data_IF_767752942525
#
_entry.id   IF_767752942525
#
_cell.length_a   1.000
_cell.length_b   1.000
_cell.length_c   1.000
_cell.angle_alpha   90.00
_cell.angle_beta   90.00
_cell.angle_gamma   90.00
#
_symmetry.space_group_name_H-M   'P 1'
#
loop_
_entity.id
_entity.type
_entity.pdbx_description
1 polymer ?
#
# COMPACT_ATOMS: atom_id res chain seq x y z
N UNK A 1 7.07 -30.65 10.09
CA UNK A 1 6.78 -29.04 11.13
C UNK A 1 5.83 -29.18 11.84
N UNK A 2 5.97 -29.52 13.39
CA UNK A 2 4.72 -29.11 14.12
C UNK A 2 4.31 -27.62 13.98
N UNK A 3 3.18 -27.22 14.39
CA UNK A 3 2.57 -26.12 14.44
C UNK A 3 3.12 -24.65 14.91
N UNK A 4 3.93 -24.74 16.00
CA UNK A 4 4.94 -23.73 16.59
C UNK A 4 5.69 -23.48 15.29
N UNK A 5 6.46 -24.37 15.08
CA UNK A 5 7.69 -24.54 13.72
C UNK A 5 6.80 -23.80 12.46
N UNK A 6 5.73 -23.94 12.18
CA UNK A 6 5.04 -23.43 11.05
C UNK A 6 4.53 -22.20 11.25
N UNK A 7 4.28 -21.52 12.25
CA UNK A 7 3.93 -20.33 12.99
C UNK A 7 5.32 -19.29 12.60
N UNK A 8 6.23 -20.41 12.92
CA UNK A 8 7.80 -19.37 12.96
C UNK A 8 8.05 -19.25 10.97
N UNK A 9 7.67 -20.04 10.41
CA UNK A 9 7.52 -19.78 9.16
C UNK A 9 6.76 -19.06 8.58
N UNK A 10 5.79 -18.73 9.06
CA UNK A 10 4.65 -17.31 8.22
C UNK A 10 5.21 -15.94 8.73
N UNK A 11 6.29 -16.00 9.91
CA UNK A 11 6.95 -14.48 9.85
C UNK A 11 8.10 -14.16 8.86
N UNK A 12 8.57 -15.80 8.59
CA UNK A 12 9.84 -15.85 7.27
C UNK A 12 9.20 -15.36 6.22
N UNK A 13 7.83 -16.33 5.75
CA UNK A 13 7.57 -15.77 4.77
C UNK A 13 6.57 -14.68 4.30
N UNK A 14 6.62 -13.71 5.97
CA UNK A 14 6.07 -12.17 5.39
C UNK A 14 7.12 -11.38 4.97
N UNK A 15 8.67 -11.94 5.01
CA UNK A 15 9.61 -10.87 4.57
C UNK A 15 9.76 -11.27 3.27
N UNK A 16 9.31 -12.01 2.29
CA UNK A 16 9.59 -12.94 1.25
C UNK A 16 7.89 -12.28 0.59
N UNK A 17 7.08 -12.09 1.20
CA UNK A 17 5.86 -10.90 0.60
C UNK A 17 5.97 -9.99 0.45
N UNK A 18 7.04 -9.15 1.80
CA UNK A 18 7.41 -8.00 1.49
C UNK A 18 8.37 -7.63 0.40
N UNK A 19 8.81 -8.23 0.00
CA UNK A 19 9.93 -8.12 -1.23
C UNK A 19 9.30 -7.97 -2.65
N UNK A 20 8.14 -9.09 -2.55
CA UNK A 20 7.39 -9.92 -3.87
C UNK A 20 6.18 -8.55 -4.30
N UNK A 21 5.73 -7.76 -3.23
CA UNK A 21 4.68 -7.05 -3.40
C UNK A 21 5.54 -5.63 -3.34
N UNK A 22 6.68 -5.89 -3.22
CA UNK A 22 7.22 -4.09 -3.35
C UNK A 22 7.65 -4.60 -4.51
N UNK A 23 8.05 -5.29 -5.35
CA UNK A 23 8.00 -5.61 -7.03
C UNK A 23 7.04 -4.86 -7.78
N UNK A 24 6.94 -3.92 -7.45
CA UNK A 24 5.96 -2.83 -8.27
C UNK A 24 6.54 -2.35 -9.49
N UNK A 25 7.03 -2.87 -10.42
CA UNK A 25 7.67 -2.13 -11.31
C UNK A 25 6.72 -0.51 -12.12
N UNK A 26 5.49 -0.95 -12.02
CA UNK A 26 4.78 0.08 -12.45
C UNK A 26 4.89 1.55 -12.27
N UNK A 27 5.57 1.66 -10.93
CA UNK A 27 5.23 3.15 -9.90
C UNK A 27 5.59 3.96 -10.95
N UNK A 28 7.35 4.41 -11.78
CA UNK A 28 7.32 5.49 -12.43
C UNK A 28 7.02 5.59 -13.81
N UNK A 29 6.17 4.69 -14.14
CA UNK A 29 6.15 4.92 -15.66
C UNK A 29 4.30 4.64 -15.78
N UNK A 30 3.31 4.51 -14.95
CA UNK A 30 1.90 4.38 -15.06
C UNK A 30 1.17 5.55 -15.72
N UNK A 31 1.67 6.44 -15.29
CA UNK A 31 0.90 7.77 -15.75
C UNK A 31 0.94 8.05 -17.52
N UNK A 32 2.21 7.47 -17.49
CA UNK A 32 2.52 7.69 -19.39
C UNK A 32 1.86 6.52 -20.07
N UNK A 33 1.71 5.20 -19.38
CA UNK A 33 0.71 4.25 -19.90
C UNK A 33 -0.43 4.47 -20.31
N UNK A 34 -1.18 5.23 -18.95
CA UNK A 34 -2.70 5.08 -19.20
C UNK A 34 -3.13 6.29 -19.68
N UNK A 35 -2.00 7.29 -19.83
CA UNK A 35 -2.34 8.52 -21.01
C UNK A 35 -2.39 8.16 -22.45
N UNK A 36 -1.58 7.06 -22.50
CA UNK A 36 -2.04 6.24 -24.24
C UNK A 36 -3.50 6.08 -24.49
N UNK A 37 -4.38 5.95 -23.50
CA UNK A 37 -5.62 5.27 -23.86
C UNK A 37 -6.76 6.50 -23.02
N UNK A 38 -6.18 7.07 -21.89
CA UNK A 38 -6.85 8.10 -21.09
C UNK A 38 -6.77 9.31 -20.87
N UNK A 39 -8.22 10.38 -20.64
CA UNK A 39 -7.84 11.64 -20.56
C UNK A 39 -7.57 12.01 -18.83
N UNK A 40 -7.16 12.97 -18.44
CA UNK A 40 -6.67 13.02 -17.09
C UNK A 40 -8.30 13.15 -16.31
N UNK A 41 -9.19 13.62 -16.73
CA UNK A 41 -10.61 13.62 -16.78
C UNK A 41 -11.14 11.89 -16.62
N UNK A 42 -10.74 11.79 -17.24
CA UNK A 42 -11.24 9.91 -17.43
C UNK A 42 -10.49 8.57 -16.31
N UNK A 43 -8.89 9.34 -16.06
CA UNK A 43 -8.05 9.07 -14.67
C UNK A 43 -8.51 9.52 -13.85
N UNK A 44 -8.74 10.51 -13.36
CA UNK A 44 -9.40 10.97 -12.57
C UNK A 44 -10.99 10.37 -11.51
N UNK A 45 -11.78 10.45 -12.87
CA UNK A 45 -12.83 9.40 -12.53
C UNK A 45 -12.61 8.24 -11.78
N UNK A 46 -11.86 7.27 -12.59
CA UNK A 46 -11.60 5.92 -12.31
C UNK A 46 -10.73 5.73 -11.21
N UNK A 47 -9.63 6.59 -10.79
CA UNK A 47 -9.71 6.85 -9.41
C UNK A 47 -10.64 7.00 -8.34
N UNK A 48 -11.37 8.02 -8.34
CA UNK A 48 -12.43 8.13 -7.47
C UNK A 48 -13.53 7.12 -7.46
N UNK A 49 -14.14 6.24 -8.51
CA UNK A 49 -14.70 5.19 -8.55
C UNK A 49 -13.80 4.08 -7.79
N UNK A 50 -12.76 4.25 -8.05
CA UNK A 50 -12.05 3.04 -7.32
C UNK A 50 -11.53 3.11 -5.91
N UNK A 51 -11.58 4.44 -5.42
CA UNK A 51 -11.79 5.36 -4.21
C UNK A 51 -12.58 4.11 -3.14
N UNK A 52 -14.47 4.94 -3.84
CA UNK A 52 -15.30 4.59 -3.41
C UNK A 52 -15.55 3.16 -3.48
N UNK A 53 -15.24 2.47 -4.06
CA UNK A 53 -15.36 1.01 -4.43
C UNK A 53 -14.49 0.49 -3.39
N UNK A 54 -13.57 0.93 -3.15
CA UNK A 54 -12.69 0.53 -1.85
C UNK A 54 -13.17 0.75 -0.15
N UNK A 55 -13.85 1.67 -0.31
CA UNK A 55 -14.22 2.10 0.98
C UNK A 55 -15.55 1.53 1.46
N UNK A 56 -16.45 1.14 0.66
CA UNK A 56 -17.56 0.28 -0.03
C UNK A 56 -16.94 -1.09 0.47
N UNK A 57 -16.05 -1.31 0.31
CA UNK A 57 -15.63 -3.02 0.22
C UNK A 57 -15.04 -3.32 1.40
N UNK A 58 -14.38 -2.45 2.38
CA UNK A 58 -13.90 -2.46 3.37
C UNK A 58 -14.52 -3.23 4.28
N UNK A 59 -15.70 -2.66 4.77
CA UNK A 59 -16.48 -3.13 5.24
C UNK A 59 -16.74 -4.77 5.48
N UNK A 60 -17.75 -5.03 4.23
CA UNK A 60 -18.13 -6.28 3.80
C UNK A 60 -16.66 -7.27 3.55
N UNK A 61 -15.18 -6.79 3.69
CA UNK A 61 -14.33 -7.70 2.53
C UNK A 61 -13.50 -8.07 4.44
N UNK A 62 -13.97 -7.38 5.11
CA UNK A 62 -13.44 -7.50 6.58
C UNK A 62 -13.94 -8.46 7.52
N UNK A 63 -15.69 -8.89 7.02
CA UNK A 63 -16.30 -9.37 7.42
C UNK A 63 -16.33 -10.72 6.69
N UNK A 64 -15.96 -10.89 5.73
CA UNK A 64 -15.52 -12.07 4.78
C UNK A 64 -14.21 -12.84 5.51
N UNK A 65 -13.02 -11.85 5.52
CA UNK A 65 -11.85 -12.50 6.61
C UNK A 65 -12.51 -13.07 7.81
N UNK A 66 -13.54 -12.22 8.45
CA UNK A 66 -13.10 -12.80 9.75
C UNK A 66 -14.35 -14.05 9.76
N UNK A 67 -14.71 -14.17 8.59
CA UNK A 67 -15.77 -15.67 8.39
C UNK A 67 -14.81 -16.51 7.48
N UNK A 68 -14.18 -16.47 6.94
CA UNK A 68 -13.24 -17.54 5.46
C UNK A 68 -12.22 -17.72 6.34
N UNK A 69 -11.11 -16.49 7.23
CA UNK A 69 -9.76 -16.83 7.61
C UNK A 69 -9.04 -15.93 6.47
N UNK A 70 -8.05 -15.42 7.36
CA UNK A 70 -7.42 -14.27 7.08
C UNK A 70 -6.50 -14.41 6.03
N UNK A 71 -5.90 -15.79 6.28
CA UNK A 71 -5.40 -16.75 4.97
C UNK A 71 -5.95 -16.06 3.41
N UNK A 72 -7.14 -17.23 3.75
CA UNK A 72 -8.29 -17.26 2.36
C UNK A 72 -8.10 -16.08 1.48
N UNK A 73 -8.68 -15.51 2.90
CA UNK A 73 -8.92 -13.69 1.75
C UNK A 73 -7.97 -13.29 1.71
N UNK A 74 -6.23 -13.26 1.83
CA UNK A 74 -5.48 -12.73 1.63
C UNK A 74 -4.77 -13.54 0.34
N UNK A 75 -4.83 -14.79 -0.26
CA UNK A 75 -4.92 -15.68 -1.23
C UNK A 75 -5.81 -15.07 -2.32
N UNK A 76 -7.57 -14.53 -1.89
CA UNK A 76 -8.27 -14.63 -3.21
C UNK A 76 -7.70 -13.02 -3.58
N UNK A 77 -7.52 -11.59 -2.60
CA UNK A 77 -6.77 -10.80 -2.86
C UNK A 77 -5.81 -10.73 -3.53
N UNK A 78 -4.56 -11.57 -3.50
CA UNK A 78 -3.67 -11.64 -4.18
C UNK A 78 -3.70 -12.14 -5.60
N UNK A 79 -4.79 -13.16 -5.84
CA UNK A 79 -4.90 -13.73 -6.97
C UNK A 79 -5.52 -12.74 -7.97
N UNK A 80 -6.39 -11.99 -7.46
CA UNK A 80 -7.27 -10.97 -8.16
C UNK A 80 -6.64 -9.93 -8.50
N UNK A 81 -5.71 -9.27 -7.30
CA UNK A 81 -4.54 -8.44 -8.20
C UNK A 81 -3.18 -8.59 -9.17
N UNK A 82 -2.90 -10.19 -8.98
CA UNK A 82 -2.21 -10.50 -10.09
C UNK A 82 -2.85 -10.59 -11.42
N UNK A 83 -3.89 -11.49 -11.27
CA UNK A 83 -4.26 -11.58 -12.85
C UNK A 83 -5.31 -10.10 -12.76
N UNK A 84 -5.40 -8.32 -12.78
CA UNK A 84 -5.53 -7.60 -12.51
C UNK A 84 -4.38 -7.40 -13.36
N UNK A 85 -3.23 -7.27 -12.69
CA UNK A 85 -1.87 -6.74 -13.46
C UNK A 85 -1.66 -7.78 -14.62
N UNK A 86 -2.10 -8.96 -15.06
CA UNK A 86 -1.66 -9.53 -16.07
C UNK A 86 -2.30 -8.87 -17.30
N UNK A 87 -3.60 -8.84 -16.95
CA UNK A 87 -4.70 -8.63 -17.99
C UNK A 87 -4.25 -6.77 -18.48
N UNK A 88 -4.08 -6.02 -17.37
CA UNK A 88 -3.72 -4.91 -17.89
C UNK A 88 -2.01 -4.65 -18.78
N UNK A 89 -1.01 -5.70 -18.50
CA UNK A 89 -0.30 -5.75 -19.37
C UNK A 89 -0.70 -5.29 -20.91
N UNK A 90 -1.58 -6.07 -21.16
CA UNK A 90 -2.45 -6.26 -22.54
C UNK A 90 -3.21 -5.28 -22.95
N UNK A 91 -3.04 -4.04 -22.02
CA UNK A 91 -4.52 -2.97 -22.47
C UNK A 91 -4.50 -2.60 -23.60
N UNK A 92 -5.38 -2.33 -24.21
CA UNK A 92 -5.76 -1.13 -25.78
C UNK A 92 -6.74 -0.17 -25.55
N UNK A 93 -7.10 -0.21 -24.37
CA UNK A 93 -8.38 0.65 -24.82
C UNK A 93 -8.77 1.30 -22.80
N UNK A 94 -9.39 2.08 -23.10
CA UNK A 94 -10.06 2.76 -21.55
C UNK A 94 -10.59 1.82 -20.94
N UNK A 95 -11.67 0.66 -21.37
CA UNK A 95 -12.21 -0.42 -20.64
C UNK A 95 -11.08 -1.50 -19.83
N UNK A 96 -9.94 -1.77 -20.24
CA UNK A 96 -8.71 -2.47 -19.59
C UNK A 96 -8.28 -1.92 -18.30
N UNK A 97 -8.57 -0.53 -17.99
CA UNK A 97 -8.01 0.74 -16.91
C UNK A 97 -8.93 0.34 -15.91
N UNK A 98 -10.33 0.78 -16.70
CA UNK A 98 -11.60 0.73 -15.94
C UNK A 98 -11.38 -0.68 -14.83
N UNK A 99 -11.97 -1.89 -15.49
CA UNK A 99 -11.76 -3.32 -15.06
C UNK A 99 -10.70 -3.52 -14.27
N UNK A 100 -9.22 -3.51 -14.46
CA UNK A 100 -7.73 -3.12 -13.60
C UNK A 100 -8.20 -2.41 -12.48
N UNK A 101 -8.77 -1.30 -12.28
CA UNK A 101 -9.15 -0.55 -11.10
C UNK A 101 -10.22 -1.30 -10.18
N UNK A 102 -11.37 -1.49 -10.87
CA UNK A 102 -12.36 -2.24 -10.11
C UNK A 102 -11.69 -3.38 -9.59
N UNK A 103 -11.00 -4.21 -10.17
CA UNK A 103 -10.82 -5.75 -9.83
C UNK A 103 -9.74 -4.95 -8.41
N UNK A 104 -8.46 -4.31 -8.68
CA UNK A 104 -8.00 -4.01 -7.60
C UNK A 104 -8.64 -3.34 -6.39
N UNK A 105 -9.37 -2.68 -6.32
CA UNK A 105 -10.08 -2.31 -5.69
C UNK A 105 -10.71 -2.94 -4.25
N UNK A 106 -11.29 -4.15 -5.06
CA UNK A 106 -12.12 -5.37 -4.44
C UNK A 106 -10.53 -5.80 -3.68
N UNK A 107 -9.85 -6.58 -4.52
CA UNK A 107 -8.34 -6.93 -3.55
C UNK A 107 -7.52 -6.12 -2.84
N UNK A 108 -7.68 -4.86 -2.88
CA UNK A 108 -6.93 -4.06 -1.91
C UNK A 108 -7.74 -4.36 -1.14
N UNK A 109 -8.97 -4.10 -0.47
CA UNK A 109 -9.96 -3.94 0.34
C UNK A 109 -10.36 -5.36 1.02
N UNK A 110 -10.08 -6.11 0.50
CA UNK A 110 -9.55 -7.81 1.04
C UNK A 110 -8.22 -7.85 2.06
N UNK A 111 -7.43 -7.27 1.48
CA UNK A 111 -6.14 -7.39 1.94
C UNK A 111 -5.85 -6.27 3.04
N UNK A 112 -6.47 -5.53 3.33
CA UNK A 112 -7.08 -4.16 3.90
C UNK A 112 -7.56 -4.77 5.41
N UNK A 113 -6.30 -4.87 6.33
CA UNK A 113 -6.18 -5.08 7.86
C UNK A 113 -6.14 -6.65 7.88
N UNK A 114 -6.07 -7.37 6.99
CA UNK A 114 -6.28 -9.00 7.18
C UNK A 114 -4.28 -9.66 7.05
N UNK A 115 -3.50 -8.76 6.10
CA UNK A 115 -2.48 -8.78 6.26
C UNK A 115 -1.83 -8.70 7.58
N UNK A 116 -1.85 -7.40 8.26
CA UNK A 116 -1.37 -6.93 9.63
C UNK A 116 -1.96 -7.80 10.69
N UNK A 117 -3.53 -8.52 10.48
CA UNK A 117 -4.10 -9.30 11.53
C UNK A 117 -3.46 -10.82 11.45
N UNK A 118 -2.74 -11.43 9.99
CA UNK A 118 -2.48 -12.91 10.57
C UNK A 118 -1.01 -12.45 11.34
N UNK A 119 -0.63 -11.66 10.57
CA UNK A 119 1.02 -11.80 11.40
C UNK A 119 0.42 -11.41 12.74
N UNK A 120 0.03 -9.92 13.20
CA UNK A 120 -0.34 -10.06 14.69
C UNK A 120 -0.79 -11.12 15.34
N UNK A 121 -1.71 -11.87 14.91
CA UNK A 121 -2.33 -13.19 15.31
C UNK A 121 -0.75 -14.47 15.32
N UNK A 122 -0.37 -14.27 14.31
CA UNK A 122 0.72 -15.43 14.13
C UNK A 122 2.37 -15.31 15.58
N UNK A 123 2.22 -13.62 15.60
CA UNK A 123 3.24 -13.21 16.91
C UNK A 123 2.77 -13.43 17.83
N UNK A 124 1.38 -13.27 18.04
CA UNK A 124 0.60 -13.39 19.50
C UNK A 124 0.62 -14.94 19.77
N UNK A 125 -0.03 -15.79 19.03
CA UNK A 125 0.55 -17.53 19.79
C UNK A 125 1.73 -17.61 19.61
N UNK A 126 2.79 -16.84 19.62
CA UNK A 126 4.50 -17.35 19.63
C UNK A 126 4.45 -16.60 20.78
N UNK A 127 3.65 -16.15 21.58
CA UNK A 127 3.98 -15.07 22.26
C UNK A 127 5.30 -14.05 22.68
N UNK A 128 4.57 -12.91 21.05
CA UNK A 128 6.03 -12.41 20.30
C UNK A 128 5.44 -11.47 20.14
N UNK A 129 4.10 -10.62 20.82
CA UNK A 129 3.04 -9.47 19.83
C UNK A 129 4.04 -8.14 20.07
N UNK A 130 5.26 -8.14 21.59
CA UNK A 130 6.18 -6.96 21.74
C UNK A 130 7.26 -6.88 20.96
N UNK A 131 7.28 -7.58 19.63
CA UNK A 131 8.19 -7.90 18.72
C UNK A 131 7.68 -7.43 17.26
N UNK A 132 6.57 -7.14 17.38
CA UNK A 132 5.70 -6.65 16.34
C UNK A 132 6.10 -4.93 15.62
N UNK A 133 6.33 -4.49 16.85
CA UNK A 133 7.05 -2.89 16.10
C UNK A 133 8.39 -3.05 15.16
N UNK A 134 9.10 -4.05 16.07
CA UNK A 134 10.27 -4.00 15.45
C UNK A 134 10.31 -4.89 14.05
N UNK A 135 9.15 -6.12 13.54
CA UNK A 135 8.85 -6.55 12.84
C UNK A 135 9.00 -5.97 11.74
N UNK A 136 7.51 -4.86 12.01
CA UNK A 136 7.17 -4.04 11.07
C UNK A 136 7.74 -2.69 10.09
N UNK A 137 8.91 -2.46 11.56
CA UNK A 137 9.79 -1.58 10.94
C UNK A 137 10.99 -2.38 9.68
N UNK A 138 11.02 -3.67 10.11
CA UNK A 138 11.86 -4.46 9.30
C UNK A 138 11.50 -4.77 7.79
N UNK A 139 10.10 -5.07 8.15
CA UNK A 139 9.06 -5.51 7.08
C UNK A 139 9.16 -4.58 5.94
N UNK A 140 8.66 -3.20 6.82
CA UNK A 140 8.56 -1.57 5.72
C UNK A 140 10.41 -1.43 5.18
N UNK A 141 10.80 -1.54 5.96
CA UNK A 141 12.38 -1.35 4.98
C UNK A 141 12.54 -2.23 4.11
N UNK A 142 12.65 -3.58 4.24
CA UNK A 142 13.03 -4.70 3.31
C UNK A 142 12.12 -3.89 1.96
N UNK A 143 10.57 -3.90 2.00
CA UNK A 143 9.76 -3.43 1.32
C UNK A 143 10.02 -1.98 0.31
N UNK A 144 10.34 -0.77 1.54
CA UNK A 144 10.90 0.26 0.23
C UNK A 144 12.50 -0.05 -0.40
N UNK A 145 12.98 -0.60 -0.02
CA UNK A 145 14.78 -1.28 -0.96
C UNK A 145 13.93 -1.51 -1.94
N UNK A 146 13.13 -2.78 -2.21
CA UNK A 146 12.21 -3.59 -3.11
C UNK A 146 11.68 -2.46 -3.88
N UNK A 147 10.60 -1.60 -3.82
CA UNK A 147 10.21 -0.27 -4.23
C UNK A 147 11.12 0.45 -5.04
N UNK A 148 12.33 0.97 -4.19
CA UNK A 148 13.46 1.24 -5.02
C UNK A 148 14.09 0.33 -6.45
N UNK A 149 14.28 -0.61 -6.37
CA UNK A 149 14.95 -1.61 -6.78
C UNK A 149 13.84 -1.19 -8.32
N UNK A 150 12.45 -1.94 -7.70
CA UNK A 150 11.62 -1.65 -9.02
C UNK A 150 10.82 -0.43 -9.86
N UNK A 151 11.47 0.49 -9.25
CA UNK A 151 11.01 1.64 -9.58
C UNK A 151 12.78 2.16 -10.29
N UNK A 152 13.98 1.71 -9.82
CA UNK A 152 15.34 1.79 -10.71
C UNK A 152 14.80 0.89 -12.15
N UNK A 153 14.30 -0.14 -11.92
CA UNK A 153 13.93 -1.07 -13.56
C UNK A 153 12.75 -0.37 -14.33
N UNK A 154 11.65 0.11 -13.52
CA UNK A 154 10.52 0.26 -14.09
C UNK A 154 10.32 0.96 -15.89
N UNK A 155 10.95 1.91 -16.10
CA UNK A 155 11.30 2.55 -17.32
C UNK A 155 12.01 1.81 -18.01
N UNK A 156 13.25 1.20 -18.14
CA UNK A 156 14.06 -0.01 -18.89
C UNK A 156 12.78 -0.93 -18.58
N UNK A 157 12.24 -1.65 -18.01
CA UNK A 157 11.30 -2.29 -18.70
C UNK A 157 10.15 -1.94 -19.77
N UNK A 158 9.37 -0.78 -19.58
CA UNK A 158 8.88 0.05 -20.18
C UNK A 158 9.44 0.04 -21.69
N UNK A 159 10.83 0.60 -22.04
CA UNK A 159 11.46 0.63 -22.41
C UNK A 159 11.78 -0.60 -23.63
N UNK A 160 11.49 -1.84 -23.00
CA UNK A 160 11.54 -3.31 -24.05
C UNK A 160 10.13 -3.35 -24.53
N UNK A 161 9.38 -3.58 -23.64
CA UNK A 161 7.79 -3.47 -23.79
C UNK A 161 7.01 -2.52 -22.75
N UNK A 162 5.73 -2.16 -23.40
CA UNK A 162 5.25 -1.06 -22.59
C UNK A 162 4.05 -1.91 -21.72
N UNK A 163 4.01 -3.28 -22.13
CA UNK A 163 3.26 -4.62 -20.85
C UNK A 163 3.99 -5.05 -20.11
N UNK A 164 5.23 -5.15 -19.93
CA UNK A 164 6.35 -5.72 -19.19
C UNK A 164 6.33 -5.47 -18.23
N UNK A 165 6.65 -3.59 -17.64
CA UNK A 165 6.08 -3.56 -16.31
C UNK A 165 5.26 -4.01 -15.48
N UNK A 166 3.90 -4.20 -15.74
CA UNK A 166 2.52 -4.51 -15.57
C UNK A 166 2.39 -6.26 -15.40
N UNK A 167 3.48 -6.78 -16.70
CA UNK A 167 3.22 -8.01 -16.28
C UNK A 167 4.21 -9.01 -15.28
N UNK A 168 5.49 -8.49 -15.22
CA UNK A 168 6.57 -8.69 -13.94
C UNK A 168 5.33 -8.72 -12.74
N UNK A 169 5.04 -6.99 -12.61
CA UNK A 169 4.51 -7.30 -11.25
C UNK A 169 3.17 -8.10 -11.16
N UNK A 170 2.65 -8.36 -12.09
CA UNK A 170 1.36 -9.43 -11.38
C UNK A 170 2.18 -11.05 -11.67
N UNK A 171 3.11 -11.82 -11.91
CA UNK A 171 3.88 -12.24 -11.75
C UNK A 171 4.33 -12.47 -10.50
N UNK A 172 5.17 -10.93 -9.72
CA UNK A 172 5.24 -11.40 -8.21
C UNK A 172 4.37 -11.11 -7.82
N UNK A 173 2.96 -10.95 -8.09
CA UNK A 173 1.65 -11.16 -7.32
C UNK A 173 1.79 -12.07 -7.10
N UNK A 174 1.31 -13.01 -8.30
CA UNK A 174 1.71 -14.58 -8.11
C UNK A 174 2.33 -15.49 -7.11
N UNK A 175 3.27 -14.86 -7.08
CA UNK A 175 4.76 -15.11 -6.07
C UNK A 175 4.32 -15.25 -4.58
N UNK A 176 3.38 -13.81 -3.71
CA UNK A 176 2.82 -14.02 -3.04
C UNK A 176 1.86 -14.57 -2.82
N UNK A 177 0.79 -15.36 -3.56
CA UNK A 177 -0.38 -16.19 -3.55
C UNK A 177 0.24 -17.50 -3.33
N UNK A 178 1.51 -17.81 -3.82
CA UNK A 178 2.19 -18.90 -3.25
C UNK A 178 2.72 -18.90 -2.44
N UNK A 179 3.52 -17.79 -1.48
CA UNK A 179 3.77 -17.33 -0.11
C UNK A 179 2.97 -17.59 1.19
N UNK A 180 1.52 -17.14 0.65
CA UNK A 180 0.44 -16.90 1.64
C UNK A 180 -0.32 -18.86 1.42
N UNK A 181 0.06 -19.20 0.37
CA UNK A 181 -0.41 -20.67 0.85
C UNK A 181 0.44 -21.56 1.60
N UNK A 182 1.67 -20.88 1.53
CA UNK A 182 2.60 -22.38 2.77
C UNK A 182 2.53 -21.86 4.11
N UNK A 183 1.80 -19.98 3.95
CA UNK A 183 1.33 -20.16 5.77
C UNK A 183 0.28 -20.99 6.11
N UNK A 184 0.47 -20.95 7.55
CA UNK A 184 -1.29 -21.12 8.19
C UNK A 184 -1.84 -20.01 9.18
N UNK A 185 -2.81 -20.21 8.89
CA UNK A 185 -3.76 -19.77 9.59
C UNK A 185 -3.65 -19.86 11.37
N UNK A 186 -3.70 -18.68 12.36
CA UNK A 186 -3.62 -19.09 13.56
C UNK A 186 -5.16 -19.43 13.75
N UNK A 187 -4.95 -19.87 15.19
CA UNK A 187 -6.20 -20.66 15.70
C UNK A 187 -6.58 -19.40 16.66
N UNK A 188 -6.08 -18.68 16.82
CA UNK A 188 -6.56 -17.55 17.95
C UNK A 188 -8.16 -17.20 17.60
N UNK A 189 -8.84 -18.01 18.44
CA UNK A 189 -10.46 -17.38 17.97
C UNK A 189 -10.42 -15.92 18.12
N UNK A 190 -11.24 -15.20 17.04
CA UNK A 190 -11.78 -14.03 16.82
C UNK A 190 -13.13 -14.83 17.27
N UNK A 191 -14.02 -13.64 17.70
CA UNK A 191 -15.36 -14.38 17.97
C UNK A 191 -16.17 -14.35 16.84
N UNK A 192 -17.03 -15.84 17.14
CA UNK A 192 -17.63 -16.64 16.10
C UNK A 192 -18.42 -15.37 14.89
N UNK A 193 -18.31 -15.49 13.99
CA UNK A 193 -18.62 -14.40 12.90
C UNK A 193 -20.44 -14.28 13.12
N UNK A 194 -21.12 -12.96 13.74
CA UNK A 194 -22.15 -12.57 13.60
C UNK A 194 -22.71 -11.35 12.94
N UNK A 195 -23.42 -10.96 12.00
CA UNK A 195 -23.23 -10.01 11.01
C UNK A 195 -24.29 -8.99 12.37
N UNK A 196 -24.77 -9.19 13.23
CA UNK A 196 -25.10 -8.20 14.49
C UNK A 196 -24.00 -7.94 15.44
N UNK A 197 -23.38 -8.60 16.22
CA UNK A 197 -22.13 -8.56 16.39
C UNK A 197 -20.79 -7.60 15.43
N UNK A 198 -21.28 -8.06 14.56
CA UNK A 198 -20.58 -7.11 13.81
C UNK A 198 -20.45 -5.81 13.62
N UNK A 199 -21.71 -5.54 13.14
CA UNK A 199 -22.19 -4.23 13.21
C UNK A 199 -22.57 -3.36 14.22
N UNK A 200 -22.69 -4.34 15.22
CA UNK A 200 -22.77 -3.33 17.01
C UNK A 200 -21.11 -2.83 17.08
N UNK A 201 -20.10 -3.91 16.85
CA UNK A 201 -19.18 -3.42 16.91
C UNK A 201 -18.39 -2.56 16.05
N UNK A 202 -18.46 -2.39 15.11
CA UNK A 202 -18.63 -1.22 13.94
C UNK A 202 -19.15 -0.15 14.60
N UNK A 203 -20.29 -0.12 14.97
CA UNK A 203 -21.05 1.16 15.60
C UNK A 203 -20.53 1.79 16.67
N UNK A 204 -19.84 0.92 17.41
CA UNK A 204 -19.31 1.09 19.01
C UNK A 204 -17.80 1.53 18.59
N UNK A 205 -17.05 1.18 17.16
CA UNK A 205 -15.84 2.00 16.83
C UNK A 205 -16.12 3.53 16.11
N UNK A 206 -17.12 3.42 15.46
CA UNK A 206 -17.13 5.20 15.19
C UNK A 206 -17.86 6.00 16.63
N UNK A 207 -18.39 5.38 17.27
CA UNK A 207 -18.76 5.74 18.69
C UNK A 207 -17.43 6.48 19.53
N UNK A 208 -15.99 5.60 19.07
CA UNK A 208 -15.19 5.88 20.12
C UNK A 208 -14.82 6.61 19.33
N UNK A 209 -14.56 7.01 18.11
CA UNK A 209 -13.98 8.21 17.40
C UNK A 209 -14.09 9.58 18.21
N UNK A 210 -15.49 9.65 18.90
CA UNK A 210 -16.11 11.15 19.28
C UNK A 210 -15.49 10.64 20.71
N UNK A 211 -15.35 9.86 21.51
CA UNK A 211 -15.15 9.90 23.22
C UNK A 211 -14.27 10.91 23.09
N UNK A 212 -13.37 11.50 22.93
CA UNK A 212 -12.67 12.34 23.89
C UNK A 212 -12.20 13.05 22.59
N UNK A 213 -11.72 14.64 22.82
CA UNK A 213 -11.35 15.46 22.21
C UNK A 213 -10.36 15.18 21.78
N UNK A 214 -9.11 14.74 22.56
CA UNK A 214 -7.88 13.93 21.78
C UNK A 214 -8.48 13.08 20.51
N UNK A 215 -9.17 11.87 20.54
CA UNK A 215 -9.11 11.26 19.56
C UNK A 215 -9.95 12.03 18.35
N UNK A 216 -10.67 12.99 18.47
CA UNK A 216 -11.51 13.50 17.78
C UNK A 216 -10.23 14.17 16.87
N UNK A 217 -9.48 15.30 17.57
CA UNK A 217 -8.43 15.93 17.03
C UNK A 217 -7.39 14.81 16.29
N UNK A 218 -7.15 13.88 16.58
CA UNK A 218 -5.92 13.10 16.19
C UNK A 218 -6.81 11.92 14.93
N UNK A 219 -7.97 11.57 14.75
CA UNK A 219 -8.92 11.07 13.14
C UNK A 219 -8.43 11.99 12.81
N UNK A 220 -9.07 13.55 12.97
CA UNK A 220 -9.25 14.10 11.72
C UNK A 220 -8.25 14.91 10.92
N UNK A 221 -6.95 14.36 11.86
CA UNK A 221 -5.43 14.79 11.84
C UNK A 221 -5.15 13.45 10.62
N UNK A 222 -5.28 12.53 11.38
CA UNK A 222 -4.92 11.47 10.60
C UNK A 222 -5.39 11.74 8.76
N UNK A 223 -6.89 11.54 8.78
CA UNK A 223 -7.38 11.75 7.66
C UNK A 223 -7.16 12.94 6.59
N UNK A 224 -7.01 14.45 7.40
CA UNK A 224 -6.23 15.35 6.21
C UNK A 224 -4.85 14.85 6.06
N UNK A 225 -3.96 14.29 6.92
CA UNK A 225 -2.52 14.08 6.37
C UNK A 225 -2.85 12.83 5.47
N UNK A 226 -3.62 11.81 5.56
CA UNK A 226 -3.36 10.69 5.09
C UNK A 226 -4.34 11.26 3.56
N UNK A 227 -5.09 12.16 3.59
CA UNK A 227 -5.75 12.16 1.80
C UNK A 227 -4.77 12.99 1.52
N UNK A 228 -4.20 13.79 1.49
CA UNK A 228 -3.05 14.86 1.38
C UNK A 228 -1.78 13.87 0.66
N UNK A 229 -1.14 13.34 1.56
CA UNK A 229 -0.06 12.31 1.50
C UNK A 229 -0.43 11.41 -0.12
N UNK A 230 -1.63 10.54 0.14
CA UNK A 230 -2.03 9.85 -0.62
C UNK A 230 -2.30 10.26 -1.74
N UNK A 231 -3.01 11.78 -2.26
CA UNK A 231 -3.22 12.29 -2.92
C UNK A 231 -2.27 12.60 -3.92
N UNK A 232 -1.15 13.41 -2.87
CA UNK A 232 0.37 14.14 -3.45
C UNK A 232 0.96 12.76 -4.47
N UNK A 233 1.39 11.58 -3.74
CA UNK A 233 1.90 10.12 -3.97
C UNK A 233 1.09 9.97 -5.52
N UNK A 234 0.20 9.72 -5.87
CA UNK A 234 -0.43 8.99 -6.47
C UNK A 234 -1.13 10.04 -7.27
N UNK A 235 -1.60 10.91 -7.44
CA UNK A 235 -1.98 11.77 -8.27
C UNK A 235 -1.34 13.43 -8.46
N UNK A 236 0.01 13.76 -8.02
CA UNK A 236 0.54 14.61 -8.40
C UNK A 236 2.35 14.62 -8.70
N UNK A 237 2.92 13.40 -8.18
CA UNK A 237 4.41 13.46 -8.11
C UNK A 237 3.94 13.23 -9.42
N UNK A 238 4.24 12.07 -10.24
CA UNK A 238 4.35 11.08 -11.73
C UNK A 238 3.68 12.18 -12.90
N UNK A 239 2.03 12.38 -12.92
CA UNK A 239 2.14 13.41 -13.96
C UNK A 239 3.15 14.81 -14.06
N UNK A 240 3.42 15.23 -12.73
CA UNK A 240 4.48 16.47 -12.68
C UNK A 240 5.43 16.41 -13.45
N UNK A 241 5.95 15.34 -13.06
CA UNK A 241 7.64 14.53 -13.37
C UNK A 241 7.36 14.85 -14.66
N UNK A 242 6.20 14.20 -15.46
CA UNK A 242 6.27 13.95 -17.18
C UNK A 242 6.17 15.70 -17.67
N UNK A 243 5.83 16.37 -16.65
CA UNK A 243 5.39 18.00 -17.76
C UNK A 243 6.71 18.46 -17.13
N UNK A 244 7.35 18.27 -16.55
CA UNK A 244 8.68 18.95 -16.47
C UNK A 244 9.85 18.01 -17.42
N UNK A 245 9.56 17.22 -17.91
CA UNK A 245 10.28 16.69 -19.40
C UNK A 245 11.36 15.22 -18.98
N UNK A 246 10.87 14.85 -17.83
CA UNK A 246 11.64 13.88 -17.63
C UNK A 246 10.91 12.25 -18.53
N UNK A 247 12.01 12.00 -19.00
CA UNK A 247 11.89 10.43 -19.84
C UNK A 247 11.64 9.57 -18.72
N UNK A 248 11.55 8.55 -19.43
CA UNK A 248 10.51 7.15 -18.64
C UNK A 248 12.21 6.44 -17.85
N UNK A 249 13.48 6.75 -18.28
CA UNK A 249 14.33 6.37 -17.65
C UNK A 249 14.73 7.30 -16.40
N UNK A 250 14.55 8.38 -16.88
CA UNK A 250 14.52 9.32 -15.62
C UNK A 250 13.98 9.82 -14.44
N UNK A 251 12.61 9.08 -14.43
CA UNK A 251 12.03 9.11 -13.76
C UNK A 251 11.53 7.60 -12.89
N UNK A 252 12.05 6.70 -13.76
CA UNK A 252 12.44 5.47 -13.10
C UNK A 252 13.93 5.80 -11.45
N UNK A 253 15.03 6.72 -12.28
CA UNK A 253 15.98 7.24 -11.22
C UNK A 253 16.05 8.05 -10.05
N UNK A 254 14.26 8.91 -10.55
CA UNK A 254 14.39 9.93 -9.65
C UNK A 254 13.35 9.19 -8.17
N UNK A 255 12.09 8.52 -8.84
CA UNK A 255 11.10 7.38 -7.97
C UNK A 255 12.26 6.71 -7.17
N UNK A 256 13.12 5.69 -7.81
CA UNK A 256 14.37 5.19 -7.24
C UNK A 256 15.33 5.73 -5.67
N UNK A 257 15.52 6.62 -6.14
CA UNK A 257 16.32 7.56 -5.54
C UNK A 257 15.43 7.96 -4.15
N UNK A 258 14.14 8.46 -4.40
CA UNK A 258 12.98 8.87 -3.60
C UNK A 258 12.62 7.83 -2.51
N UNK A 259 12.52 6.55 -2.72
CA UNK A 259 12.45 5.58 -2.09
C UNK A 259 13.78 4.86 -1.41
N UNK A 260 15.07 5.36 -1.76
CA UNK A 260 16.00 4.67 -1.17
C UNK A 260 16.37 5.77 -0.26
N UNK A 261 15.80 6.86 0.02
CA UNK A 261 16.40 7.86 0.76
C UNK A 261 14.65 7.97 2.12
N UNK A 262 13.36 7.43 1.42
CA UNK A 262 12.66 7.10 2.69
C UNK A 262 13.07 5.88 2.97
N UNK A 263 13.60 5.29 2.69
CA UNK A 263 14.09 3.16 3.66
C UNK A 263 15.23 4.27 4.66
N UNK A 264 16.20 4.96 3.92
CA UNK A 264 17.56 5.22 5.02
C UNK A 264 17.26 6.28 5.91
N UNK A 265 15.79 7.10 5.72
CA UNK A 265 15.20 7.81 6.69
C UNK A 265 14.71 7.24 8.07
N UNK A 266 13.57 6.18 7.68
CA UNK A 266 13.31 5.03 8.10
C UNK A 266 14.30 4.54 9.38
N UNK A 267 15.41 4.24 8.52
CA UNK A 267 16.91 3.79 9.47
C UNK A 267 16.85 4.73 11.09
N UNK A 268 17.17 5.83 10.21
CA UNK A 268 17.91 6.94 11.26
C UNK A 268 16.52 7.32 11.74
N UNK A 269 15.37 7.45 11.92
CA UNK A 269 14.42 7.88 12.70
C UNK A 269 14.17 6.51 13.84
N UNK A 270 14.20 5.54 13.55
CA UNK A 270 13.91 4.33 14.34
C UNK A 270 15.55 4.60 15.12
N UNK A 271 16.76 4.21 14.50
CA UNK A 271 17.85 4.76 15.48
C UNK A 271 17.54 6.38 16.72
N UNK A 272 17.31 6.83 16.70
CA UNK A 272 16.77 7.95 17.01
C UNK A 272 16.09 7.63 18.60
N UNK A 273 14.95 7.39 17.69
CA UNK A 273 13.78 6.43 18.42
C UNK A 273 13.89 5.59 19.65
N UNK A 274 15.35 4.38 19.53
CA UNK A 274 15.90 3.51 20.42
C UNK A 274 16.80 4.39 21.09
N UNK A 275 17.34 5.77 21.14
CA UNK A 275 17.77 6.62 21.79
C UNK A 275 17.77 7.06 22.61
N UNK A 276 16.33 7.25 23.02
CA UNK A 276 15.37 7.94 23.47
C UNK A 276 15.56 9.76 23.14
N UNK A 277 15.72 9.94 21.57
CA UNK A 277 16.29 11.20 21.85
C UNK A 277 15.15 11.82 20.77
N UNK A 278 13.90 11.19 20.29
CA UNK A 278 12.58 11.72 20.01
C UNK A 278 11.77 11.51 20.08
N UNK A 279 11.33 12.36 21.79
CA UNK A 279 9.88 11.87 22.29
C UNK A 279 8.76 12.28 21.02
N UNK A 280 7.90 11.15 21.40
CA UNK A 280 6.48 11.49 21.06
C UNK A 280 6.22 12.51 20.16
N UNK A 281 5.85 13.17 20.87
CA UNK A 281 5.54 14.83 20.97
C UNK A 281 6.48 15.89 19.44
N UNK A 282 7.70 15.27 19.80
CA UNK A 282 8.34 15.72 18.18
C UNK A 282 8.14 15.18 16.97
N UNK A 283 7.90 13.67 16.81
CA UNK A 283 6.99 12.79 15.81
C UNK A 283 5.63 13.89 15.15
N UNK A 284 4.72 14.00 16.12
CA UNK A 284 3.94 14.87 15.71
C UNK A 284 3.78 16.30 15.41
N UNK A 285 5.18 17.02 16.32
CA UNK A 285 5.21 18.17 15.05
C UNK A 285 6.14 18.39 13.78
N UNK A 286 7.02 17.38 13.47
CA UNK A 286 8.00 17.02 12.73
C UNK A 286 6.88 16.93 11.77
N UNK A 287 5.96 15.78 11.77
CA UNK A 287 5.26 15.12 10.77
C UNK A 287 5.30 16.34 9.96
N UNK A 288 4.04 17.16 9.94
CA UNK A 288 3.13 18.68 9.26
C UNK A 288 4.32 19.10 8.23
N UNK A 289 5.60 19.32 8.94
CA UNK A 289 6.46 20.36 8.48
C UNK A 289 7.32 19.71 7.42
N UNK A 290 6.76 17.81 7.57
CA UNK A 290 8.43 17.23 6.24
C UNK A 290 6.95 16.89 5.63
N UNK A 291 5.97 17.14 5.09
CA UNK A 291 4.59 17.01 4.60
C UNK A 291 4.61 18.26 3.89
N UNK A 292 4.95 19.31 4.15
CA UNK A 292 4.28 20.67 4.11
C UNK A 292 5.94 20.86 2.94
N UNK A 293 6.94 20.72 3.32
CA UNK A 293 8.27 20.67 2.68
C UNK A 293 8.48 19.99 1.43
N UNK A 294 7.64 18.47 1.39
CA UNK A 294 7.28 17.70 0.29
C UNK A 294 6.19 18.46 -0.51
N UNK A 295 5.57 19.19 -0.47
CA UNK A 295 4.54 19.84 -1.02
C UNK A 295 4.99 21.30 -1.75
N UNK A 296 6.32 21.41 -1.49
CA UNK A 296 6.81 22.98 -1.99
C UNK A 296 7.41 22.97 -3.31
N UNK A 297 7.54 22.09 -3.73
CA UNK A 297 8.03 21.60 -5.41
C UNK A 297 7.16 22.19 -6.33
N UNK A 298 5.16 21.53 -5.97
CA UNK A 298 4.23 21.66 -6.40
C UNK A 298 3.59 22.92 -6.57
N UNK A 299 4.10 23.83 -5.24
CA UNK A 299 3.95 25.35 -5.33
C UNK A 299 4.81 26.00 -6.09
N UNK A 300 5.70 25.93 -6.04
CA UNK A 300 6.92 26.49 -7.01
C UNK A 300 6.80 26.99 -8.50
N UNK A 301 6.06 25.41 -8.96
CA UNK A 301 5.87 25.93 -10.52
C UNK A 301 4.39 26.56 -10.97
N UNK A 302 3.09 26.38 -9.99
CA UNK A 302 2.25 27.02 -10.36
C UNK A 302 3.09 28.74 -10.42
N UNK A 303 3.56 28.76 -9.53
CA UNK A 303 4.19 30.53 -9.87
C UNK A 303 4.74 30.75 -10.74
N UNK A 304 5.17 29.91 -11.41
CA UNK A 304 6.36 30.08 -12.69
C UNK A 304 5.17 29.46 -14.14
N UNK A 305 4.50 28.79 -14.32
CA UNK A 305 3.39 28.99 -15.22
C UNK A 305 2.01 28.98 -14.67
N UNK A 306 1.31 29.85 -14.67
CA UNK A 306 0.08 30.57 -14.28
C UNK A 306 -1.31 30.25 -15.13
N UNK A 307 -0.87 29.68 -15.99
CA UNK A 307 -2.09 28.96 -17.10
C UNK A 307 -2.75 27.36 -16.85
N UNK A 308 -2.00 26.78 -15.65
CA UNK A 308 -2.10 25.66 -15.30
C UNK A 308 -3.37 25.75 -13.74
#
# INVERSE_FOLDING_TARGET
MDYQQRLKLNTKLFYFTSISVALAFIIPIWVVFQRRFMSFEQIALVYASASAMTTILELPTGALADLIGRKKTLIIAWTLSALAYIFMAFAQNFYYFFFWFMINSIANALDSGSSDALLFDSLKELNKEHEYANFNTKYGFIYRLGLSFACLMGGYLFNIWVGLPYLLTGIFSLLVVILYFFMIEPKIDSEKFSLQNYLKQTKIGFKQLYKTNFIRILSIYFIVVGAITWTCLNYYNQPFAVEVGFNDIERSWLFSAIYLFVASLLLVLVSLSKKHKIDKKWIYLTFPVVIIVALIPGFITIAENPAL
#
